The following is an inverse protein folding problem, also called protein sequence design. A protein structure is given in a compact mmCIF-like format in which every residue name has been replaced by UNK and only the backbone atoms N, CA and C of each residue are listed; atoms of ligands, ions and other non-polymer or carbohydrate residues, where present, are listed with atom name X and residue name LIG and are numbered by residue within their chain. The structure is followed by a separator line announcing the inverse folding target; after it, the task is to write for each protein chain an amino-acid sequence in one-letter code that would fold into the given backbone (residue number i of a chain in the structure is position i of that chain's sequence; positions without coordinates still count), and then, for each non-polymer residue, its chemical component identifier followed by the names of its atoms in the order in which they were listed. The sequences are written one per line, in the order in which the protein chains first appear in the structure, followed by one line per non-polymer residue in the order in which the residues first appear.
data_IF_577255489858
#
_entry.id   IF_577255489858
#
_cell.length_a   1.000
_cell.length_b   1.000
_cell.length_c   1.000
_cell.angle_alpha   90.00
_cell.angle_beta   90.00
_cell.angle_gamma   90.00
#
_symmetry.space_group_name_H-M   'P 1'
#
loop_
_entity.id
_entity.type
_entity.pdbx_description
1 polymer ?
#
# COMPACT_ATOMS: atom_id res chain seq x y z
N UNK A 1 29.78 10.33 26.54
CA UNK A 1 28.53 11.05 25.46
C UNK A 1 27.89 10.66 24.45
N UNK A 2 26.84 10.08 24.85
CA UNK A 2 26.35 9.61 23.67
C UNK A 2 24.74 10.14 23.40
N UNK A 3 24.74 12.11 22.53
CA UNK A 3 23.34 12.79 22.39
C UNK A 3 22.20 12.27 21.25
N UNK A 4 21.81 11.36 22.00
CA UNK A 4 19.85 10.74 21.05
C UNK A 4 19.52 12.16 20.61
N UNK A 5 19.80 12.45 19.54
CA UNK A 5 19.05 12.95 18.94
C UNK A 5 17.14 12.38 18.96
N UNK A 6 16.73 13.04 19.75
CA UNK A 6 14.83 12.52 19.60
C UNK A 6 14.17 13.71 18.61
N UNK A 7 14.11 13.09 17.25
CA UNK A 7 12.87 13.75 15.98
C UNK A 7 11.93 13.47 16.90
N UNK A 8 11.13 14.40 17.21
CA UNK A 8 9.48 14.76 17.68
C UNK A 8 8.82 14.71 16.32
N UNK A 9 8.03 13.46 16.02
CA UNK A 9 6.94 13.19 14.89
C UNK A 9 6.02 14.49 15.40
N UNK A 10 5.71 14.81 14.53
CA UNK A 10 4.12 15.85 14.19
C UNK A 10 2.90 15.16 14.40
N UNK A 11 2.36 15.56 15.42
CA UNK A 11 0.79 14.66 15.83
C UNK A 11 -0.46 15.50 14.94
N UNK A 12 -0.51 14.64 13.99
CA UNK A 12 -1.43 15.03 13.48
C UNK A 12 -2.02 14.01 12.07
N UNK A 13 -1.33 12.81 12.91
CA UNK A 13 -2.42 11.65 11.76
C UNK A 13 -3.33 10.81 12.81
N UNK A 14 -4.67 10.72 12.12
CA UNK A 14 -5.75 9.83 13.18
C UNK A 14 -5.15 8.83 12.60
N UNK A 15 -4.51 8.02 13.79
CA UNK A 15 -4.61 6.42 13.89
C UNK A 15 -5.59 6.05 14.69
N UNK A 16 -6.52 5.09 13.20
CA UNK A 16 -7.42 4.58 13.64
C UNK A 16 -6.49 3.69 14.98
N UNK A 17 -7.20 3.18 16.03
CA UNK A 17 -6.37 2.58 17.22
C UNK A 17 -6.46 1.15 16.72
N UNK A 18 -7.22 0.49 15.75
CA UNK A 18 -7.32 -0.86 14.52
C UNK A 18 -6.05 -0.83 14.22
N UNK A 19 -5.37 0.14 13.70
CA UNK A 19 -4.49 -0.30 12.78
C UNK A 19 -3.17 -0.75 13.26
N UNK A 20 -3.04 -0.25 14.57
CA UNK A 20 -1.82 -1.02 15.14
C UNK A 20 -1.95 -2.47 15.84
N UNK A 21 -3.01 -3.16 16.09
CA UNK A 21 -2.70 -4.45 16.50
C UNK A 21 -2.07 -5.47 15.79
N UNK A 22 -1.77 -5.51 14.19
CA UNK A 22 -1.06 -6.79 13.77
C UNK A 22 0.24 -6.59 14.09
N UNK A 23 0.89 -7.51 14.92
CA UNK A 23 2.21 -7.75 15.03
C UNK A 23 3.18 -8.85 14.10
N UNK A 24 2.84 -8.50 13.12
CA UNK A 24 3.14 -9.76 11.89
C UNK A 24 3.66 -8.93 10.71
N UNK A 25 4.16 -10.46 10.13
CA UNK A 25 4.94 -10.04 8.79
C UNK A 25 4.33 -9.05 7.54
N UNK A 26 4.18 -7.70 7.19
CA UNK A 26 3.96 -7.11 6.45
C UNK A 26 4.03 -7.24 5.07
N UNK A 27 3.13 -6.97 4.01
CA UNK A 27 2.97 -7.32 2.41
C UNK A 27 2.73 -6.28 1.34
N UNK A 28 3.91 -5.66 0.80
CA UNK A 28 3.01 -5.01 -0.61
C UNK A 28 2.70 -5.23 -1.37
N UNK A 29 1.51 -5.31 -2.12
CA UNK A 29 1.03 -5.71 -3.40
C UNK A 29 0.48 -3.96 -4.20
N UNK A 30 0.46 -5.29 -5.53
CA UNK A 30 0.39 -4.17 -6.88
C UNK A 30 -0.95 -5.06 -7.24
N UNK A 31 -2.58 -4.08 -7.47
CA UNK A 31 -2.93 -4.37 -8.59
C UNK A 31 -3.15 -4.21 -9.33
N UNK A 32 -2.92 -4.92 -11.08
CA UNK A 32 -2.82 -4.56 -12.24
C UNK A 32 -4.77 -5.04 -13.00
N UNK A 33 -4.50 -4.10 -13.61
CA UNK A 33 -5.91 -3.98 -15.11
C UNK A 33 -5.40 -3.92 -16.40
N UNK A 34 -6.18 -4.75 -17.17
CA UNK A 34 -6.29 -4.79 -18.92
C UNK A 34 -4.46 -5.65 -18.94
N UNK A 35 -4.04 -4.64 -19.97
CA UNK A 35 -2.35 -5.16 -20.85
C UNK A 35 -1.42 -4.82 -18.98
N UNK A 36 -1.85 -4.93 -17.77
CA UNK A 36 -0.53 -4.85 -16.38
C UNK A 36 -0.33 -3.37 -16.21
N UNK A 37 -1.51 -2.56 -16.55
CA UNK A 37 -1.82 -1.28 -16.04
C UNK A 37 -1.74 -1.31 -14.94
N UNK A 38 -1.48 -0.25 -14.00
CA UNK A 38 -1.43 -0.52 -12.54
C UNK A 38 -2.50 0.51 -12.10
N UNK A 39 -3.99 -0.52 -11.32
CA UNK A 39 -4.73 0.28 -10.52
C UNK A 39 -4.36 0.88 -9.05
N UNK A 40 -3.84 0.19 -8.26
CA UNK A 40 -3.52 -0.04 -7.13
C UNK A 40 -1.92 -0.55 -6.71
N UNK A 41 -1.41 0.24 -5.33
CA UNK A 41 -0.44 -0.07 -4.35
C UNK A 41 -1.34 -0.26 -3.18
N UNK A 42 -0.86 -1.08 -2.13
CA UNK A 42 -1.15 -1.56 -1.39
C UNK A 42 -0.63 -2.23 -0.07
N UNK A 43 -0.42 -1.83 1.01
CA UNK A 43 0.30 -3.23 2.19
C UNK A 43 -1.13 -3.77 2.36
N UNK A 44 -0.73 -5.06 3.43
CA UNK A 44 -1.65 -6.21 3.90
C UNK A 44 -0.38 -6.74 5.06
N UNK A 45 -1.24 -7.09 5.94
CA UNK A 45 -0.72 -7.69 7.51
C UNK A 45 -1.60 -8.95 7.82
N UNK A 46 -0.95 -10.38 7.97
CA UNK A 46 -1.14 -11.48 8.36
C UNK A 46 -1.23 -13.08 7.69
N UNK A 47 -1.68 -13.98 7.83
CA UNK A 47 -1.11 -15.09 7.53
C UNK A 47 -1.50 -15.44 6.24
N UNK A 48 -2.49 -15.18 5.85
CA UNK A 48 -3.20 -15.19 4.35
C UNK A 48 -2.85 -13.06 3.86
N UNK A 49 -1.56 -13.09 3.56
CA UNK A 49 -1.72 -12.01 2.81
C UNK A 49 -2.01 -11.73 1.10
N UNK A 50 -2.92 -12.37 0.91
CA UNK A 50 -4.00 -12.20 -0.58
C UNK A 50 -5.33 -11.97 0.01
N UNK A 51 -5.60 -12.45 0.77
CA UNK A 51 -7.28 -12.12 1.50
C UNK A 51 -7.51 -10.43 1.21
N UNK A 52 -6.77 -9.63 0.93
CA UNK A 52 -6.87 -8.39 1.54
C UNK A 52 -7.36 -7.75 0.06
N UNK A 53 -5.62 -8.54 -1.07
CA UNK A 53 -5.79 -7.39 -1.90
C UNK A 53 -6.94 -8.36 -3.03
N UNK A 54 -7.14 -9.34 -2.52
CA UNK A 54 -8.36 -10.42 -3.66
C UNK A 54 -9.58 -9.37 -3.43
N UNK A 55 -9.73 -9.24 -2.12
CA UNK A 55 -11.14 -8.53 -1.67
C UNK A 55 -11.64 -7.21 -2.74
N UNK A 56 -10.12 -6.37 -3.38
CA UNK A 56 -10.40 -5.27 -3.95
C UNK A 56 -10.70 -5.77 -5.38
N UNK A 57 -10.17 -6.47 -6.01
CA UNK A 57 -10.54 -7.46 -7.17
C UNK A 57 -11.84 -7.29 -7.85
N UNK A 58 -12.62 -7.42 -7.43
CA UNK A 58 -14.51 -7.12 -7.45
C UNK A 58 -14.45 -5.50 -8.07
N UNK A 59 -14.29 -4.70 -7.10
CA UNK A 59 -14.29 -3.41 -7.01
C UNK A 59 -13.28 -2.69 -8.43
N UNK A 60 -11.65 -3.19 -8.69
CA UNK A 60 -10.91 -3.17 -9.91
C UNK A 60 -12.27 -3.30 -10.89
N UNK A 61 -12.14 -4.75 -10.85
CA UNK A 61 -12.76 -5.38 -12.32
C UNK A 61 -14.36 -4.39 -12.84
N UNK A 62 -14.97 -3.68 -11.89
CA UNK A 62 -16.12 -2.89 -12.10
C UNK A 62 -16.33 -1.45 -12.62
N UNK A 63 -14.56 -0.54 -11.85
CA UNK A 63 -14.36 0.47 -12.18
C UNK A 63 -13.25 0.39 -13.55
N UNK A 64 -12.65 -0.85 -14.12
CA UNK A 64 -11.84 -0.24 -15.25
C UNK A 64 -12.86 -1.55 -16.67
N UNK A 65 -13.85 -2.32 -15.95
CA UNK A 65 -14.45 -2.94 -16.82
C UNK A 65 -13.78 -3.86 -17.67
N UNK A 66 -12.67 -4.34 -16.93
CA UNK A 66 -11.33 -5.33 -17.34
C UNK A 66 -10.87 -6.18 -16.32
N UNK A 67 -10.39 -6.81 -16.61
CA UNK A 67 -9.48 -8.45 -16.29
C UNK A 67 -8.58 -7.44 -15.18
N UNK A 68 -8.67 -7.72 -13.72
CA UNK A 68 -7.67 -6.88 -12.96
C UNK A 68 -7.23 -8.33 -11.62
N UNK A 69 -6.05 -8.02 -11.76
CA UNK A 69 -5.05 -9.69 -11.26
C UNK A 69 -4.26 -9.16 -9.95
N UNK A 70 -3.85 -9.66 -8.77
CA UNK A 70 -3.19 -9.40 -7.72
C UNK A 70 -1.98 -9.61 -8.14
N UNK A 71 -0.89 -8.53 -8.56
CA UNK A 71 0.65 -9.10 -8.74
C UNK A 71 1.76 -9.54 -7.78
N UNK A 72 2.77 -10.21 -7.84
CA UNK A 72 3.38 -11.03 -6.65
C UNK A 72 3.58 -9.62 -5.55
N UNK A 73 3.48 -10.16 -4.34
CA UNK A 73 3.89 -9.57 -3.44
C UNK A 73 5.11 -9.43 -3.11
N UNK A 74 5.53 -8.02 -2.47
CA UNK A 74 6.55 -7.48 -2.25
C UNK A 74 6.66 -7.61 -0.43
N UNK A 75 8.06 -8.49 -0.17
CA UNK A 75 8.22 -8.37 1.39
C UNK A 75 8.63 -10.04 2.35
N UNK A 76 8.51 -10.40 3.56
CA UNK A 76 8.28 -9.43 4.10
C UNK A 76 8.78 -8.62 4.30
N UNK A 77 8.35 -7.62 4.90
CA UNK A 77 8.53 -6.12 5.51
C UNK A 77 8.93 -6.40 6.74
N UNK A 78 10.18 -6.65 7.90
CA UNK A 78 10.63 -6.48 9.35
C UNK A 78 9.11 -5.55 9.60
N UNK A 79 9.37 -4.50 9.06
CA UNK A 79 7.89 -3.80 10.47
C UNK A 79 6.85 -2.63 9.19
N UNK A 80 5.48 -2.80 9.45
CA UNK A 80 4.68 -2.01 9.11
C UNK A 80 4.87 -0.65 8.92
N UNK A 81 5.88 0.41 9.10
CA UNK A 81 6.35 1.42 8.66
C UNK A 81 7.37 1.20 7.34
N UNK A 82 8.29 0.31 7.51
CA UNK A 82 8.96 0.32 6.38
C UNK A 82 7.95 -0.67 4.92
N UNK A 83 6.70 -1.18 5.21
CA UNK A 83 5.96 -1.54 4.22
C UNK A 83 5.56 -0.09 3.44
N UNK A 84 4.45 0.79 4.56
CA UNK A 84 3.91 1.93 4.37
C UNK A 84 4.52 2.73 3.26
N UNK A 85 6.45 2.79 3.94
CA UNK A 85 7.27 3.39 2.83
C UNK A 85 7.74 2.88 1.65
N UNK A 86 7.43 1.93 1.53
CA UNK A 86 7.22 1.20 0.28
C UNK A 86 5.95 1.59 -0.53
N UNK A 87 4.97 1.32 -0.35
CA UNK A 87 3.54 1.92 -0.69
C UNK A 87 3.67 2.97 -1.26
N UNK A 88 3.93 4.23 -0.89
CA UNK A 88 4.41 5.72 -0.64
C UNK A 88 5.42 5.64 -1.43
N UNK A 89 6.24 5.10 -1.65
CA UNK A 89 7.38 5.39 -2.85
C UNK A 89 7.19 4.80 -4.06
N UNK A 90 6.07 3.72 -4.04
CA UNK A 90 5.74 3.31 -5.51
C UNK A 90 4.31 4.12 -5.81
N UNK A 91 3.67 4.68 -4.84
CA UNK A 91 2.64 5.45 -5.43
C UNK A 91 3.08 7.18 -6.15
N UNK A 92 4.13 7.44 -5.22
CA UNK A 92 4.67 8.67 -5.91
C UNK A 92 5.44 8.62 -7.21
N UNK A 93 6.24 7.37 -7.37
CA UNK A 93 6.89 6.80 -8.41
C UNK A 93 5.98 6.45 -9.72
N UNK A 94 4.78 6.43 -9.81
CA UNK A 94 3.61 6.29 -10.43
C UNK A 94 3.13 7.93 -10.78
N UNK A 95 2.82 8.49 -9.39
CA UNK A 95 2.52 9.84 -9.46
C UNK A 95 3.28 10.52 -10.54
N UNK A 96 4.75 10.42 -10.79
CA UNK A 96 5.86 11.08 -10.72
C UNK A 96 5.60 10.97 -12.91
N UNK A 97 5.90 9.25 -13.32
CA UNK A 97 5.84 8.96 -14.53
C UNK A 97 4.27 9.24 -15.08
N UNK A 98 3.44 9.33 -14.54
CA UNK A 98 1.98 9.18 -15.14
C UNK A 98 1.24 10.85 -14.72
N UNK A 99 1.95 11.75 -14.45
CA UNK A 99 1.01 13.15 -13.65
C UNK A 99 -0.09 12.49 -12.65
N UNK A 100 -0.56 11.72 -12.85
CA UNK A 100 -1.98 11.09 -11.67
C UNK A 100 -1.42 9.92 -10.77
N UNK A 101 -2.46 9.99 -9.67
CA UNK A 101 -2.42 8.94 -8.99
C UNK A 101 -3.37 7.32 -9.46
N UNK A 102 -2.65 6.54 -9.30
CA UNK A 102 -2.87 5.55 -10.02
C UNK A 102 -4.52 5.48 -9.57
N UNK A 103 -5.77 4.98 -10.47
CA UNK A 103 -7.47 4.54 -10.49
C UNK A 103 -7.47 4.52 -8.92
N UNK A 104 -7.03 3.46 -8.23
CA UNK A 104 -7.61 2.91 -6.90
C UNK A 104 -7.32 3.36 -5.75
N UNK A 105 -6.15 4.49 -5.67
CA UNK A 105 -5.60 5.05 -4.73
C UNK A 105 -6.25 6.44 -4.48
N UNK A 106 -7.31 6.24 -3.80
CA UNK A 106 -8.40 7.21 -3.40
C UNK A 106 -7.26 8.39 -2.00
N UNK A 107 -6.83 8.08 -1.13
CA UNK A 107 -6.63 8.52 0.09
C UNK A 107 -4.88 8.83 0.50
N UNK A 108 -3.87 7.87 -0.30
CA UNK A 108 -2.64 7.98 0.18
C UNK A 108 -1.95 8.27 -1.11
N UNK A 109 -2.06 9.06 -1.91
CA UNK A 109 -2.04 9.55 -2.97
C UNK A 109 -2.14 11.34 -2.92
N UNK A 110 -1.68 11.86 -1.53
CA UNK A 110 -2.13 13.22 -1.54
C UNK A 110 -0.41 13.89 -1.07
#
# INVERSE_FOLDING_TARGET
MASRHSFAMPARWTSNRRSLSFKGRSYGYRITYGNGKTWKYGITSGSNPYARPNRQLRTCMRQMRSECKVGRLKGPFPTKWQARMWEHARIMHYKRIHGVCPPGQRKSCR
#
